data_IF_316513343317
#
_entry.id   IF_316513343317
#
_cell.length_a   1.000
_cell.length_b   1.000
_cell.length_c   1.000
_cell.angle_alpha   90.00
_cell.angle_beta   90.00
_cell.angle_gamma   90.00
#
_symmetry.space_group_name_H-M   'P 1'
#
loop_
_entity.id
_entity.type
_entity.pdbx_description
1 polymer ?
#
# COMPACT_ATOMS: atom_id res chain seq x y z
N UNK A 1 4.04 22.15 -21.26
CA UNK A 1 3.93 21.00 -21.82
C UNK A 1 5.47 20.32 -21.63
N UNK A 2 5.05 19.14 -20.80
CA UNK A 2 6.07 18.14 -20.29
C UNK A 2 5.89 17.64 -21.08
N UNK A 3 7.07 16.96 -21.88
CA UNK A 3 7.29 16.10 -23.20
C UNK A 3 7.39 14.58 -22.22
N UNK A 4 6.75 13.78 -21.75
CA UNK A 4 6.66 12.28 -21.19
C UNK A 4 7.41 11.44 -22.09
N UNK A 5 8.70 11.02 -20.78
CA UNK A 5 9.19 10.69 -21.41
C UNK A 5 8.86 8.58 -20.88
N UNK A 6 8.49 7.86 -22.30
CA UNK A 6 8.09 6.86 -22.69
C UNK A 6 8.49 5.75 -22.34
N UNK A 7 9.70 5.62 -21.57
CA UNK A 7 11.13 4.28 -21.56
C UNK A 7 12.25 5.20 -20.65
N UNK A 8 11.96 3.76 -20.24
CA UNK A 8 13.11 3.78 -19.04
C UNK A 8 14.48 4.60 -19.03
N UNK A 9 14.82 5.63 -18.74
CA UNK A 9 16.60 5.97 -19.37
C UNK A 9 17.44 5.11 -19.08
N UNK A 10 17.46 3.75 -17.48
CA UNK A 10 18.29 2.70 -17.55
C UNK A 10 18.43 1.61 -17.83
N UNK A 11 17.46 0.71 -18.54
CA UNK A 11 17.15 -0.51 -19.29
C UNK A 11 16.54 0.17 -21.09
N UNK A 12 15.65 1.20 -21.23
CA UNK A 12 15.41 1.67 -22.48
C UNK A 12 13.73 0.81 -22.27
N UNK A 13 13.55 -0.35 -21.51
CA UNK A 13 12.10 -0.35 -21.15
C UNK A 13 11.10 0.28 -21.39
N UNK A 14 9.57 0.42 -22.14
CA UNK A 14 8.71 0.86 -21.99
C UNK A 14 8.35 1.28 -20.38
N UNK A 15 8.21 2.32 -19.83
CA UNK A 15 7.73 2.41 -18.56
C UNK A 15 6.20 2.24 -18.51
N UNK A 16 6.21 1.44 -17.29
CA UNK A 16 4.71 0.87 -17.18
C UNK A 16 3.83 1.17 -17.18
N UNK A 17 2.74 1.09 -18.32
CA UNK A 17 1.41 1.86 -18.03
C UNK A 17 1.35 2.00 -16.78
N UNK A 18 1.36 3.71 -16.48
CA UNK A 18 0.72 4.17 -15.11
C UNK A 18 -0.24 4.26 -14.33
N UNK A 19 -1.23 3.18 -15.34
CA UNK A 19 -2.23 3.52 -14.83
C UNK A 19 -2.52 1.74 -14.43
N UNK A 20 -1.51 0.71 -14.48
CA UNK A 20 -1.09 -0.51 -14.32
C UNK A 20 -0.41 -0.72 -12.90
N UNK A 21 -0.77 -1.60 -12.02
CA UNK A 21 -0.32 -1.24 -10.69
C UNK A 21 -0.18 -2.75 -10.78
N UNK A 22 0.57 -3.68 -10.32
CA UNK A 22 1.25 -5.44 -9.94
C UNK A 22 1.67 -5.04 -8.74
N UNK A 23 1.01 -6.66 -7.99
CA UNK A 23 1.78 -6.34 -6.88
C UNK A 23 1.46 -8.27 -6.48
N UNK A 24 2.20 -8.96 -6.47
CA UNK A 24 2.83 -10.00 -6.42
C UNK A 24 2.54 -10.79 -4.66
N UNK A 25 2.03 -12.05 -4.78
CA UNK A 25 1.92 -12.64 -3.00
C UNK A 25 3.60 -13.62 -3.68
N UNK A 26 4.26 -13.97 -2.93
CA UNK A 26 5.29 -14.96 -3.19
C UNK A 26 5.02 -16.62 -2.79
N UNK A 27 4.32 -16.44 -1.89
CA UNK A 27 3.59 -18.30 -1.55
C UNK A 27 2.17 -17.69 -1.30
N UNK A 28 1.31 -18.83 -1.07
CA UNK A 28 -0.25 -19.12 -0.18
C UNK A 28 0.11 -19.01 0.87
N UNK A 29 -0.86 -18.71 1.20
CA UNK A 29 -0.97 -18.45 2.85
C UNK A 29 -0.28 -19.55 4.06
N UNK A 30 -1.36 -20.58 3.44
CA UNK A 30 -0.80 -21.95 4.41
C UNK A 30 0.46 -22.62 3.90
N UNK A 31 1.37 -22.02 2.57
CA UNK A 31 2.67 -22.61 2.54
C UNK A 31 3.33 -21.84 3.41
N UNK A 32 3.09 -20.46 4.04
CA UNK A 32 4.74 -19.43 4.71
C UNK A 32 4.36 -19.98 5.78
N UNK A 33 3.41 -20.76 6.50
CA UNK A 33 3.81 -21.80 8.01
C UNK A 33 4.22 -22.19 7.74
N UNK A 34 4.37 -23.74 6.82
CA UNK A 34 5.18 -24.89 6.45
C UNK A 34 6.61 -24.75 6.13
N UNK A 35 7.14 -25.79 6.48
CA UNK A 35 8.76 -25.80 6.69
C UNK A 35 9.16 -25.85 5.10
N UNK A 36 10.06 -25.51 5.17
CA UNK A 36 11.00 -25.01 3.47
C UNK A 36 10.90 -26.77 2.61
N UNK A 37 11.50 -27.24 3.67
CA UNK A 37 11.68 -28.92 2.68
C UNK A 37 10.59 -29.56 2.63
N UNK A 38 9.12 -29.39 3.22
CA UNK A 38 7.78 -29.74 2.52
C UNK A 38 7.30 -28.53 1.64
N UNK A 39 7.78 -27.84 0.88
CA UNK A 39 7.47 -26.85 -0.40
C UNK A 39 8.16 -27.54 -1.33
N UNK A 40 7.64 -28.12 -2.54
CA UNK A 40 7.78 -28.35 -3.80
C UNK A 40 7.14 -27.66 -4.90
N UNK A 41 8.58 -26.98 -5.36
CA UNK A 41 7.82 -26.08 -6.83
C UNK A 41 8.43 -27.00 -8.13
N UNK A 42 7.59 -27.09 -9.01
CA UNK A 42 6.97 -27.73 -9.97
C UNK A 42 7.73 -27.05 -10.87
N UNK A 43 7.94 -27.60 -12.40
CA UNK A 43 8.76 -26.73 -13.53
C UNK A 43 8.34 -25.61 -13.29
N UNK A 44 7.35 -24.83 -13.46
CA UNK A 44 7.82 -23.10 -12.99
C UNK A 44 7.73 -22.55 -11.43
N UNK A 45 7.88 -21.65 -11.61
CA UNK A 45 7.74 -21.30 -10.03
C UNK A 45 6.47 -20.43 -9.96
N UNK A 46 5.33 -20.87 -10.79
CA UNK A 46 4.09 -20.70 -10.56
C UNK A 46 3.06 -22.38 -10.23
N UNK A 47 3.53 -23.19 -10.22
CA UNK A 47 3.39 -24.56 -9.18
C UNK A 47 3.73 -24.88 -7.99
N UNK A 48 3.22 -24.89 -7.11
CA UNK A 48 3.90 -25.71 -5.86
C UNK A 48 2.88 -26.45 -5.03
N UNK A 49 3.36 -27.72 -4.50
CA UNK A 49 2.88 -28.45 -3.71
C UNK A 49 3.36 -28.83 -2.66
N UNK A 50 2.39 -28.46 -1.67
CA UNK A 50 2.98 -28.48 -0.17
C UNK A 50 2.72 -29.67 0.86
N UNK A 51 3.64 -30.25 1.42
CA UNK A 51 3.21 -31.61 1.81
C UNK A 51 2.02 -31.73 3.11
N UNK A 52 1.07 -32.36 3.37
CA UNK A 52 0.34 -31.70 4.15
C UNK A 52 -0.70 -31.02 4.21
N UNK A 53 -0.93 -30.10 3.00
CA UNK A 53 -1.45 -28.81 2.75
C UNK A 53 -1.79 -28.60 1.54
N UNK A 54 -1.37 -29.17 0.67
CA UNK A 54 -2.26 -28.97 -0.46
C UNK A 54 -1.73 -28.46 -1.84
N UNK A 55 -1.90 -28.25 -2.81
CA UNK A 55 -1.10 -28.06 -4.15
C UNK A 55 -2.05 -26.90 -4.78
N UNK A 56 -1.21 -25.93 -5.01
CA UNK A 56 -1.45 -24.07 -5.61
C UNK A 56 -1.06 -23.99 -6.75
N UNK A 57 -1.42 -23.32 -7.19
CA UNK A 57 -1.22 -22.90 -8.84
C UNK A 57 -1.37 -21.40 -8.80
N UNK A 58 -0.39 -20.27 -9.03
CA UNK A 58 -0.31 -19.04 -9.64
C UNK A 58 -0.85 -18.65 -9.74
N UNK A 59 -1.61 -17.34 -10.00
CA UNK A 59 -2.82 -16.55 -10.82
C UNK A 59 -2.91 -15.31 -10.70
N UNK A 60 -3.10 -14.55 -12.09
CA UNK A 60 -3.70 -13.52 -11.84
C UNK A 60 -4.67 -12.88 -11.52
N UNK A 61 -5.29 -11.96 -10.35
CA UNK A 61 -6.55 -11.61 -10.44
C UNK A 61 -6.32 -9.68 -10.75
N UNK A 62 -7.09 -9.25 -11.79
CA UNK A 62 -7.21 -8.24 -12.34
C UNK A 62 -8.16 -7.41 -11.10
N UNK A 63 -7.73 -6.00 -10.97
CA UNK A 63 -8.70 -5.10 -10.22
C UNK A 63 -9.23 -3.80 -10.81
N UNK A 64 -10.33 -3.61 -10.78
CA UNK A 64 -10.38 -2.02 -11.45
C UNK A 64 -10.72 -1.18 -10.14
N UNK A 65 -9.48 -0.20 -10.68
CA UNK A 65 -9.95 0.69 -9.49
C UNK A 65 -10.72 1.76 -10.08
N UNK A 66 -10.59 3.08 -9.28
CA UNK A 66 -11.09 4.27 -9.56
C UNK A 66 -10.50 5.05 -10.36
N UNK A 67 -10.31 6.12 -10.92
CA UNK A 67 -9.37 7.45 -11.73
C UNK A 67 -8.69 5.82 -12.67
N UNK A 68 -9.61 4.82 -13.12
CA UNK A 68 -9.07 4.43 -14.43
C UNK A 68 -7.65 3.86 -14.24
N UNK A 69 -7.12 3.29 -12.98
CA UNK A 69 -6.33 2.34 -12.20
C UNK A 69 -6.80 1.12 -12.83
N UNK A 70 -5.72 0.08 -13.06
CA UNK A 70 -5.77 -1.27 -12.85
C UNK A 70 -4.79 -2.41 -11.66
N UNK A 71 -5.76 -2.43 -10.67
CA UNK A 71 -4.65 -3.60 -10.35
C UNK A 71 -4.52 -4.47 -10.18
N UNK A 72 -3.43 -5.84 -10.88
CA UNK A 72 -3.14 -6.98 -11.38
C UNK A 72 -2.73 -7.55 -9.64
N UNK A 73 -3.06 -8.27 -9.24
CA UNK A 73 -2.80 -8.87 -8.18
C UNK A 73 -1.90 -10.75 -8.39
N UNK A 74 -0.89 -11.24 -8.72
CA UNK A 74 -0.22 -11.97 -8.25
C UNK A 74 -0.82 -12.97 -7.90
N UNK A 75 -1.80 -14.19 -6.94
CA UNK A 75 -2.03 -14.44 -6.34
C UNK A 75 -2.00 -15.66 -6.49
N UNK A 76 -2.51 -17.21 -5.32
CA UNK A 76 -2.29 -18.75 -5.99
C UNK A 76 -3.88 -19.04 -5.01
N UNK A 77 -4.16 -19.87 -5.95
CA UNK A 77 -5.30 -20.76 -6.22
C UNK A 77 -4.88 -22.09 -5.42
N UNK A 78 -5.57 -22.76 -4.16
CA UNK A 78 -6.04 -24.05 -4.23
C UNK A 78 -6.54 -24.91 -5.04
N UNK A 79 -6.06 -26.05 -5.07
CA UNK A 79 -6.53 -27.25 -6.14
C UNK A 79 -6.43 -28.24 -6.15
N UNK A 80 -6.65 -29.31 -6.66
CA UNK A 80 -6.39 -30.88 -6.36
C UNK A 80 -5.26 -31.38 -7.05
N UNK A 81 -4.74 -32.44 -6.48
CA UNK A 81 -3.23 -32.81 -7.16
C UNK A 81 -2.90 -33.31 -8.95
N UNK A 82 -4.67 -33.33 -9.26
CA UNK A 82 -4.75 -33.89 -10.64
C UNK A 82 -4.62 -32.66 -11.36
N UNK A 83 -5.18 -31.72 -11.08
CA UNK A 83 -5.27 -30.35 -11.91
C UNK A 83 -3.89 -30.08 -11.95
N UNK A 84 -3.14 -29.37 -10.34
CA UNK A 84 -1.73 -29.37 -10.35
C UNK A 84 -0.77 -30.11 -11.61
N UNK A 85 -1.00 -31.15 -11.75
CA UNK A 85 -0.47 -32.13 -12.44
C UNK A 85 -0.15 -32.23 -13.92
N UNK A 86 -1.71 -31.77 -14.51
CA UNK A 86 -2.31 -31.20 -15.47
C UNK A 86 -1.39 -29.95 -16.03
N UNK A 87 -1.48 -29.18 -15.11
CA UNK A 87 -0.82 -27.61 -15.64
C UNK A 87 0.61 -28.00 -15.61
N UNK A 88 1.45 -28.47 -14.67
CA UNK A 88 2.90 -28.85 -15.42
C UNK A 88 2.78 -29.46 -16.41
N UNK A 89 1.93 -30.73 -16.86
CA UNK A 89 2.09 -31.60 -18.11
C UNK A 89 2.03 -30.41 -19.23
N UNK A 90 1.23 -29.56 -19.12
CA UNK A 90 0.89 -28.58 -19.99
C UNK A 90 1.77 -27.26 -20.64
N UNK A 91 2.82 -26.96 -19.05
CA UNK A 91 2.75 -25.78 -19.36
C UNK A 91 3.90 -25.44 -20.66
N UNK A 92 4.37 -26.36 -20.70
CA UNK A 92 5.40 -25.84 -22.02
C UNK A 92 4.93 -26.38 -23.36
N UNK A 93 4.02 -26.89 -23.34
CA UNK A 93 2.57 -27.32 -24.79
C UNK A 93 1.61 -26.55 -24.96
N UNK A 94 1.38 -25.81 -26.38
CA UNK A 94 0.84 -25.77 -27.07
C UNK A 94 -1.16 -25.67 -26.34
N UNK A 95 -1.09 -26.52 -25.80
CA UNK A 95 -3.02 -26.82 -25.27
C UNK A 95 -2.74 -26.06 -24.06
N UNK A 96 -1.27 -25.44 -23.27
CA UNK A 96 -1.29 -24.16 -22.24
C UNK A 96 -2.54 -23.62 -22.06
N UNK A 97 -2.77 -23.01 -23.39
CA UNK A 97 -3.67 -21.51 -23.90
C UNK A 97 -4.82 -21.80 -23.71
N UNK A 98 -5.30 -23.70 -23.23
CA UNK A 98 -6.66 -23.44 -23.75
C UNK A 98 -7.12 -23.84 -21.93
N UNK A 99 -5.79 -23.68 -20.97
CA UNK A 99 -5.70 -24.84 -19.84
C UNK A 99 -6.96 -23.41 -19.09
N UNK A 100 -7.90 -24.24 -18.43
CA UNK A 100 -8.56 -23.49 -17.62
C UNK A 100 -9.16 -24.69 -16.51
N UNK A 101 -9.26 -23.73 -14.73
CA UNK A 101 -9.75 -25.00 -13.63
C UNK A 101 -10.33 -23.58 -12.88
N UNK A 102 -10.86 -24.52 -11.86
CA UNK A 102 -11.57 -23.75 -10.96
C UNK A 102 -10.57 -24.06 -9.26
N UNK A 103 -10.23 -23.04 -8.45
CA UNK A 103 -9.30 -23.47 -7.51
C UNK A 103 -10.22 -22.47 -6.28
N UNK A 104 -9.57 -22.60 -5.33
CA UNK A 104 -9.70 -21.51 -3.76
C UNK A 104 -8.62 -21.37 -3.49
N UNK A 105 -9.34 -19.34 -3.38
CA UNK A 105 -8.49 -18.15 -3.14
C UNK A 105 -7.47 -18.79 -2.43
N UNK A 106 -6.30 -18.71 -2.25
CA UNK A 106 -5.39 -19.13 -1.06
C UNK A 106 -4.27 -17.95 -0.17
N UNK A 107 -4.36 -16.56 -0.69
CA UNK A 107 -3.90 -15.60 -0.60
C UNK A 107 -4.97 -14.34 0.72
N UNK A 108 -4.70 -14.00 2.20
CA UNK A 108 -5.42 -13.41 2.48
C UNK A 108 -5.38 -11.81 1.92
N UNK A 109 -6.15 -11.24 1.08
CA UNK A 109 -5.97 -10.04 0.65
C UNK A 109 -6.77 -8.88 1.02
N UNK A 110 -6.12 -8.04 1.91
CA UNK A 110 -7.24 -6.68 2.10
C UNK A 110 -7.34 -5.77 1.04
N UNK A 111 -8.30 -5.18 1.10
CA UNK A 111 -9.32 -5.15 1.68
C UNK A 111 -10.48 -6.27 1.94
N UNK A 112 -10.69 -7.18 1.27
CA UNK A 112 -11.40 -8.19 1.27
C UNK A 112 -11.04 -9.22 2.34
N UNK A 113 -10.06 -9.47 2.38
CA UNK A 113 -9.58 -10.23 3.87
C UNK A 113 -10.03 -12.17 3.73
N UNK A 114 -11.09 -12.04 4.74
CA UNK A 114 -11.45 -13.89 4.89
C UNK A 114 -12.86 -13.55 4.02
N UNK A 115 -13.19 -12.88 2.97
CA UNK A 115 -14.91 -12.99 2.24
C UNK A 115 -14.22 -13.86 0.92
N UNK A 116 -12.74 -13.09 0.59
CA UNK A 116 -12.18 -13.92 -0.99
C UNK A 116 -11.24 -15.51 -0.14
N UNK A 117 -10.48 -15.69 1.21
CA UNK A 117 -9.81 -16.72 1.44
C UNK A 117 -10.98 -17.94 1.23
N UNK A 118 -10.05 -19.19 0.40
CA UNK A 118 -11.13 -20.02 0.51
C UNK A 118 -12.52 -19.87 -0.70
N UNK A 119 -12.89 -18.57 -1.04
CA UNK A 119 -13.81 -18.63 -2.31
C UNK A 119 -13.34 -18.89 -3.38
N UNK A 120 -14.51 -19.65 -3.86
CA UNK A 120 -13.63 -20.56 -5.58
C UNK A 120 -13.77 -19.77 -6.35
N UNK A 121 -12.73 -19.84 -7.10
CA UNK A 121 -12.56 -19.24 -8.66
C UNK A 121 -12.06 -19.94 -9.71
N UNK A 122 -12.72 -19.45 -11.10
CA UNK A 122 -12.28 -19.81 -12.10
C UNK A 122 -11.03 -19.44 -12.81
N UNK A 123 -9.78 -20.15 -13.27
CA UNK A 123 -8.66 -19.25 -13.83
C UNK A 123 -8.72 -19.54 -15.31
N UNK A 124 -8.06 -19.26 -15.86
CA UNK A 124 -7.95 -19.29 -17.26
C UNK A 124 -6.69 -18.55 -17.97
N UNK A 125 -5.95 -19.25 -19.05
CA UNK A 125 -5.20 -18.50 -19.70
C UNK A 125 -5.59 -17.94 -20.32
N UNK A 126 -5.32 -16.55 -20.74
CA UNK A 126 -5.62 -15.90 -21.78
C UNK A 126 -4.48 -15.10 -22.99
N UNK A 127 -3.32 -15.41 -22.41
CA UNK A 127 -2.38 -15.34 -23.30
C UNK A 127 -1.44 -15.97 -22.66
N UNK A 128 -0.88 -16.97 -24.06
CA UNK A 128 -0.01 -17.64 -24.34
C UNK A 128 1.48 -17.60 -23.52
N UNK A 129 1.85 -18.23 -22.37
CA UNK A 129 3.11 -17.95 -21.62
C UNK A 129 3.00 -17.01 -20.65
N UNK A 130 1.59 -16.45 -20.29
CA UNK A 130 1.57 -15.65 -19.06
C UNK A 130 0.72 -16.59 -18.53
N UNK A 131 0.72 -16.40 -16.85
CA UNK A 131 -0.44 -17.09 -15.86
C UNK A 131 -1.58 -16.84 -15.70
N UNK A 132 -2.30 -17.67 -15.75
CA UNK A 132 -3.58 -17.72 -15.94
C UNK A 132 -4.64 -16.60 -15.72
N UNK A 133 -5.24 -15.87 -15.59
CA UNK A 133 -6.29 -15.23 -15.36
C UNK A 133 -7.25 -15.61 -14.80
N UNK A 134 -7.29 -14.73 -13.09
CA UNK A 134 -9.19 -15.23 -12.71
C UNK A 134 -9.76 -14.73 -13.67
N UNK A 135 -11.22 -15.18 -14.08
CA UNK A 135 -12.21 -14.86 -14.99
C UNK A 135 -13.54 -14.56 -14.49
N UNK A 136 -13.87 -16.05 -13.52
CA UNK A 136 -15.00 -15.68 -13.00
C UNK A 136 -14.55 -15.99 -11.48
N UNK A 137 -15.62 -15.62 -10.34
CA UNK A 137 -15.72 -15.43 -8.85
C UNK A 137 -16.91 -16.30 -8.85
N UNK A 138 -16.80 -17.27 -7.83
CA UNK A 138 -18.10 -18.01 -7.57
C UNK A 138 -19.27 -17.97 -6.19
N UNK A 139 -18.56 -16.80 -5.35
CA UNK A 139 -19.06 -15.62 -4.33
C UNK A 139 -19.33 -14.62 -4.39
N UNK A 140 -20.40 -14.15 -3.57
CA UNK A 140 -20.39 -12.63 -4.13
C UNK A 140 -19.62 -11.62 -3.80
N UNK A 141 -18.91 -11.87 -3.01
CA UNK A 141 -17.58 -10.90 -3.05
C UNK A 141 -16.30 -11.09 -4.47
N UNK A 142 -16.14 -12.71 -4.34
CA UNK A 142 -15.57 -12.96 -5.83
C UNK A 142 -15.84 -12.53 -6.51
N UNK A 143 -17.40 -12.28 -7.22
CA UNK A 143 -17.65 -12.09 -8.91
C UNK A 143 -17.56 -10.51 -8.62
N UNK A 144 -17.71 -9.64 -7.22
CA UNK A 144 -18.16 -8.36 -7.14
C UNK A 144 -16.43 -8.03 -7.68
N UNK A 145 -15.40 -8.74 -6.84
CA UNK A 145 -13.79 -8.36 -7.13
C UNK A 145 -13.48 -8.24 -8.58
N UNK A 146 -14.27 -8.96 -9.43
CA UNK A 146 -13.73 -8.50 -10.87
C UNK A 146 -14.68 -7.76 -11.44
N UNK A 147 -15.66 -7.62 -11.26
CA UNK A 147 -17.25 -6.77 -11.91
C UNK A 147 -16.98 -5.37 -11.91
N UNK A 148 -17.00 -5.35 -10.26
CA UNK A 148 -17.01 -3.60 -9.51
C UNK A 148 -15.75 -2.67 -10.05
N UNK A 149 -16.12 -1.54 -10.33
CA UNK A 149 -14.77 -0.72 -9.75
C UNK A 149 -14.78 -0.19 -8.38
N UNK A 150 -13.62 -0.17 -7.81
CA UNK A 150 -13.45 0.13 -6.32
C UNK A 150 -12.76 1.09 -6.10
N UNK A 151 -12.82 1.84 -4.82
CA UNK A 151 -11.85 2.99 -4.73
C UNK A 151 -10.59 2.93 -4.79
N UNK A 152 -9.77 3.14 -5.17
CA UNK A 152 -8.47 3.44 -5.69
C UNK A 152 -7.59 3.44 -4.22
N UNK A 153 -7.46 4.09 -3.66
CA UNK A 153 -7.43 5.01 -2.22
C UNK A 153 -7.94 3.81 -1.07
N UNK A 154 -8.67 3.41 -1.14
CA UNK A 154 -8.86 2.60 0.25
C UNK A 154 -8.60 1.05 -0.58
N UNK A 155 -8.60 0.33 -1.85
CA UNK A 155 -7.68 -0.87 -1.81
C UNK A 155 -5.88 -0.14 -1.78
N UNK A 156 -5.42 0.57 -2.19
CA UNK A 156 -4.05 0.83 -2.54
C UNK A 156 -3.05 1.00 -1.14
N UNK A 157 -4.44 1.87 -0.26
CA UNK A 157 -3.30 1.95 1.20
C UNK A 157 -3.59 0.63 2.17
N UNK A 158 -4.32 -0.73 1.83
CA UNK A 158 -3.67 -2.03 2.46
C UNK A 158 -2.78 -2.66 2.02
N UNK A 159 -1.90 -2.23 1.06
CA UNK A 159 -0.66 -2.98 0.73
C UNK A 159 0.34 -1.89 1.32
N UNK A 160 1.36 -2.53 2.21
CA UNK A 160 2.34 -2.13 3.03
C UNK A 160 4.05 -2.21 2.18
N UNK A 161 3.81 -2.74 1.20
CA UNK A 161 4.79 -2.29 0.15
C UNK A 161 5.24 -0.71 -0.22
N UNK A 162 6.05 -0.61 -0.87
CA UNK A 162 6.48 0.30 -1.91
C UNK A 162 5.32 0.85 -3.06
N UNK A 163 4.93 1.41 -3.40
CA UNK A 163 4.04 1.67 -4.40
C UNK A 163 4.42 3.04 -5.07
N UNK A 164 4.43 2.77 -6.34
CA UNK A 164 4.90 3.61 -7.55
C UNK A 164 3.57 5.20 -7.83
N UNK A 165 2.68 5.31 -7.03
CA UNK A 165 1.94 6.75 -7.14
C UNK A 165 1.73 6.68 -5.39
N UNK A 166 1.29 7.85 -5.33
CA UNK A 166 0.64 8.70 -3.81
C UNK A 166 -0.75 7.78 -3.89
N UNK A 167 -0.84 7.64 -2.57
CA UNK A 167 -2.05 7.04 -1.95
C UNK A 167 -2.62 7.49 -0.83
N UNK A 168 -3.72 8.39 -0.79
CA UNK A 168 -4.63 8.50 0.31
C UNK A 168 -4.92 7.25 1.08
N UNK A 169 -4.37 8.05 2.43
CA UNK A 169 -4.09 6.46 3.77
C UNK A 169 -4.98 6.62 4.79
N UNK A 170 -5.72 5.93 5.06
CA UNK A 170 -6.44 6.11 6.08
C UNK A 170 -6.10 6.07 7.99
N UNK A 171 -5.90 6.67 8.73
CA UNK A 171 -4.93 6.46 9.71
C UNK A 171 -5.85 6.32 10.79
N UNK A 172 -7.19 5.68 10.57
CA UNK A 172 -8.29 5.56 11.96
C UNK A 172 -8.54 7.26 12.24
N UNK A 173 -9.67 7.45 13.22
CA UNK A 173 -10.60 8.41 13.90
C UNK A 173 -10.48 9.34 12.68
N UNK A 174 -11.10 9.08 11.30
CA UNK A 174 -11.25 10.12 10.14
C UNK A 174 -10.51 10.76 9.83
N UNK A 175 -8.91 10.34 9.84
CA UNK A 175 -7.66 11.00 9.75
C UNK A 175 -7.41 10.63 8.39
N UNK A 176 -7.03 11.36 7.56
CA UNK A 176 -6.10 10.68 6.22
C UNK A 176 -4.85 11.56 6.03
N UNK A 177 -3.96 10.75 5.17
CA UNK A 177 -2.86 11.60 4.86
C UNK A 177 -2.45 11.01 3.60
N UNK A 178 -1.46 11.72 2.92
CA UNK A 178 -0.84 11.22 1.79
C UNK A 178 0.01 10.43 1.59
N UNK A 179 0.13 9.07 1.58
CA UNK A 179 1.41 8.40 1.39
C UNK A 179 2.32 8.38 -0.23
N UNK A 180 3.08 9.28 0.00
CA UNK A 180 3.62 9.19 -1.77
C UNK A 180 4.43 8.17 -2.25
N UNK A 181 4.74 7.89 -3.07
CA UNK A 181 5.28 6.99 -3.98
C UNK A 181 6.46 6.54 -3.47
N UNK A 182 6.65 5.40 -3.65
CA UNK A 182 8.03 4.94 -3.12
C UNK A 182 8.63 4.40 -1.93
N UNK A 183 7.44 4.76 -0.91
CA UNK A 183 7.25 4.75 0.32
C UNK A 183 6.60 3.54 0.63
N UNK A 184 7.22 2.45 1.93
CA UNK A 184 6.54 1.39 2.71
C UNK A 184 5.39 1.97 3.24
N UNK A 185 4.27 1.28 4.37
CA UNK A 185 4.10 1.58 5.18
C UNK A 185 3.51 0.63 6.42
N UNK A 186 3.88 0.98 7.48
CA UNK A 186 3.80 0.05 8.87
C UNK A 186 2.91 0.89 9.95
N UNK A 187 2.09 0.27 10.85
CA UNK A 187 2.05 1.01 11.99
C UNK A 187 2.79 0.06 13.04
N UNK A 188 3.51 1.11 13.74
CA UNK A 188 4.34 0.63 15.04
C UNK A 188 4.70 1.82 15.80
N UNK A 189 4.63 1.72 17.28
CA UNK A 189 5.00 2.86 18.82
C UNK A 189 4.19 3.74 18.34
N UNK A 190 2.80 3.28 17.95
CA UNK A 190 1.31 4.34 18.23
C UNK A 190 1.45 5.14 16.87
N UNK A 191 2.20 4.77 15.88
CA UNK A 191 2.34 5.72 14.57
C UNK A 191 2.43 5.09 13.17
N UNK A 192 1.56 5.67 12.23
CA UNK A 192 1.57 4.96 10.66
C UNK A 192 3.04 5.67 10.44
N UNK A 193 3.88 4.53 9.57
CA UNK A 193 5.22 5.28 9.43
C UNK A 193 5.46 4.47 7.73
N UNK A 194 5.29 5.51 7.01
CA UNK A 194 6.13 5.61 5.95
C UNK A 194 7.51 5.82 5.83
N UNK A 195 8.12 4.49 5.22
CA UNK A 195 9.16 4.58 5.25
C UNK A 195 9.73 4.33 3.51
N UNK A 196 10.81 4.83 3.04
CA UNK A 196 11.79 4.90 1.62
C UNK A 196 13.34 5.19 2.05
N UNK A 197 14.03 4.87 1.06
CA UNK A 197 15.45 4.46 1.17
C UNK A 197 15.94 6.20 1.60
N UNK A 198 15.66 7.18 1.58
CA UNK A 198 15.99 8.11 1.40
C UNK A 198 15.28 9.24 2.57
N UNK A 199 14.06 8.95 2.88
CA UNK A 199 13.21 9.62 3.47
C UNK A 199 12.10 8.76 4.43
N UNK A 200 11.29 9.33 5.29
CA UNK A 200 10.87 8.89 6.30
C UNK A 200 9.67 9.75 6.67
N UNK A 201 8.25 9.39 6.88
CA UNK A 201 7.26 10.44 7.81
C UNK A 201 6.56 9.34 8.72
N UNK A 202 6.37 9.67 10.33
CA UNK A 202 5.65 9.17 10.96
C UNK A 202 4.83 9.68 11.61
N UNK A 203 3.34 9.55 11.54
CA UNK A 203 2.20 10.28 11.68
C UNK A 203 1.72 9.53 13.30
N UNK A 204 1.23 10.52 14.29
CA UNK A 204 0.93 10.61 15.69
C UNK A 204 -0.66 10.76 15.51
N UNK A 205 -1.92 10.34 16.16
CA UNK A 205 -2.74 10.85 16.48
C UNK A 205 -2.81 11.00 17.73
N UNK A 206 -3.34 12.42 17.82
CA UNK A 206 -3.63 12.98 19.47
C UNK A 206 -4.42 13.26 19.72
N UNK A 207 -5.26 13.34 21.37
CA UNK A 207 -6.37 13.42 21.54
C UNK A 207 -6.32 14.27 22.77
N UNK A 208 -7.07 15.97 22.89
CA UNK A 208 -7.15 16.91 23.84
C UNK A 208 -7.78 15.89 25.29
N UNK A 209 -7.10 16.26 26.00
CA UNK A 209 -7.21 16.30 27.48
C UNK A 209 -8.27 17.07 28.05
N UNK A 210 -8.30 17.99 27.51
CA UNK A 210 -9.03 19.61 28.13
C UNK A 210 -10.13 19.40 27.27
N UNK A 211 -11.41 19.12 27.34
CA UNK A 211 -12.27 19.38 26.49
C UNK A 211 -12.49 21.06 26.48
N UNK A 212 -12.72 21.28 25.17
CA UNK A 212 -13.22 22.31 24.65
C UNK A 212 -12.26 23.58 24.69
N UNK A 213 -10.57 23.00 25.14
CA UNK A 213 -9.45 24.02 24.56
C UNK A 213 -9.66 24.34 22.99
N UNK A 214 -9.23 25.79 23.25
CA UNK A 214 -8.70 26.20 21.60
C UNK A 214 -7.99 25.98 21.36
N UNK A 215 -7.94 25.66 19.71
CA UNK A 215 -6.93 24.77 18.95
C UNK A 215 -5.58 25.66 19.22
N UNK A 216 -5.42 26.82 19.60
CA UNK A 216 -4.26 27.41 19.62
C UNK A 216 -3.51 27.18 20.98
N UNK A 217 -4.23 26.71 21.98
CA UNK A 217 -3.78 26.17 23.30
C UNK A 217 -3.84 25.08 23.21
N UNK A 218 -4.28 24.43 22.35
CA UNK A 218 -3.73 22.73 22.54
C UNK A 218 -2.54 23.00 21.79
N UNK A 219 -2.56 23.73 20.81
CA UNK A 219 -1.09 23.55 19.91
C UNK A 219 -0.11 23.85 20.78
N UNK A 220 -0.03 24.78 22.00
CA UNK A 220 0.84 25.87 22.48
C UNK A 220 1.11 24.14 24.14
N UNK A 221 0.45 23.31 24.41
CA UNK A 221 0.49 22.11 25.03
C UNK A 221 0.70 20.99 24.14
N UNK A 222 0.82 20.53 22.78
CA UNK A 222 1.77 19.82 22.12
C UNK A 222 3.20 20.38 21.82
N UNK A 223 3.78 21.49 21.87
CA UNK A 223 4.98 22.00 21.66
C UNK A 223 5.57 22.34 22.91
N UNK A 224 5.17 21.84 23.79
CA UNK A 224 5.96 22.03 24.95
C UNK A 224 7.10 21.31 25.17
N UNK A 225 7.91 21.84 25.53
CA UNK A 225 9.40 21.30 25.52
C UNK A 225 9.91 21.25 23.92
N UNK A 226 9.50 21.30 23.03
CA UNK A 226 9.85 22.35 21.72
C UNK A 226 10.91 23.16 21.66
N UNK A 227 12.19 23.05 20.72
CA UNK A 227 13.30 24.07 20.62
C UNK A 227 12.98 25.31 19.97
N UNK A 228 13.25 26.46 20.79
CA UNK A 228 13.31 27.48 20.10
C UNK A 228 13.80 27.53 18.72
N UNK A 229 12.91 28.08 17.74
CA UNK A 229 12.78 27.98 16.39
C UNK A 229 13.47 29.70 15.60
N UNK A 230 13.73 29.62 14.94
CA UNK A 230 14.90 30.68 14.06
C UNK A 230 13.35 30.79 13.46
N UNK A 231 12.68 31.98 12.61
CA UNK A 231 11.76 32.77 11.85
C UNK A 231 11.24 32.16 10.31
N UNK A 232 12.70 31.99 10.36
CA UNK A 232 12.70 31.36 8.66
C UNK A 232 12.51 29.70 9.05
N UNK A 233 12.29 28.94 9.99
CA UNK A 233 12.55 27.29 9.77
C UNK A 233 10.80 27.12 10.68
N UNK A 234 10.19 27.67 10.73
CA UNK A 234 8.35 27.65 10.76
C UNK A 234 7.54 28.22 9.69
N UNK A 235 6.30 27.91 10.26
CA UNK A 235 5.50 28.06 9.24
C UNK A 235 4.33 27.47 10.07
N UNK A 236 2.91 28.41 9.85
CA UNK A 236 1.83 28.54 10.63
C UNK A 236 0.56 28.69 9.51
N UNK A 237 -0.80 27.97 9.24
CA UNK A 237 -1.31 28.50 8.27
C UNK A 237 -2.88 28.26 8.82
N UNK A 238 -3.43 29.10 8.50
CA UNK A 238 -4.66 28.92 9.33
C UNK A 238 -5.36 27.88 8.58
N UNK A 239 -6.61 27.30 9.90
CA UNK A 239 -7.42 25.95 9.07
C UNK A 239 -8.82 26.68 9.20
N UNK A 240 -10.09 26.38 8.50
CA UNK A 240 -10.81 26.59 8.91
C UNK A 240 -11.68 26.16 10.78
N UNK A 241 -11.95 26.98 11.60
CA UNK A 241 -11.70 26.41 13.12
C UNK A 241 -10.46 25.96 13.48
N UNK A 242 -9.16 26.07 12.73
CA UNK A 242 -8.25 25.50 13.22
C UNK A 242 -6.71 25.89 12.94
N UNK A 243 -5.62 25.26 13.15
CA UNK A 243 -4.62 25.68 12.34
C UNK A 243 -3.50 24.49 12.02
N UNK A 244 -2.75 24.39 11.38
CA UNK A 244 -1.74 24.12 10.72
C UNK A 244 -0.28 24.89 11.69
N UNK A 245 0.83 24.18 12.38
CA UNK A 245 2.00 24.96 12.31
C UNK A 245 3.06 23.39 12.59
N UNK A 246 4.40 24.09 11.35
CA UNK A 246 5.49 23.13 11.37
C UNK A 246 6.81 23.86 11.63
N UNK A 247 7.41 23.23 12.15
CA UNK A 247 9.56 23.57 11.93
C UNK A 247 10.06 22.87 11.33
N UNK A 248 11.17 22.86 11.26
CA UNK A 248 12.40 22.19 10.42
C UNK A 248 13.61 22.44 11.26
N UNK A 249 14.49 21.78 11.22
CA UNK A 249 15.74 21.86 11.44
C UNK A 249 16.96 20.50 10.80
N UNK A 250 18.12 21.15 10.97
CA UNK A 250 19.09 19.79 10.95
C UNK A 250 19.97 19.51 11.74
N UNK A 251 19.84 18.57 12.59
CA UNK A 251 20.50 18.19 13.89
C UNK A 251 22.40 18.02 13.34
N UNK A 252 23.28 18.32 14.24
CA UNK A 252 24.59 18.22 13.72
C UNK A 252 25.37 16.94 14.37
N UNK A 253 24.28 16.12 14.70
CA UNK A 253 24.88 14.84 15.96
C UNK A 253 25.63 13.48 15.42
N UNK A 254 25.07 13.41 14.06
CA UNK A 254 24.93 12.07 13.45
C UNK A 254 26.13 11.65 12.77
N UNK A 255 27.22 12.28 11.74
CA UNK A 255 28.08 12.14 11.29
C UNK A 255 27.48 12.31 9.68
N UNK A 256 26.42 12.02 9.30
CA UNK A 256 25.50 12.36 8.42
C UNK A 256 24.87 13.47 8.68
N UNK A 257 24.49 14.36 7.66
CA UNK A 257 23.39 15.29 7.51
C UNK A 257 21.92 14.85 7.36
N UNK A 258 21.70 15.09 8.45
CA UNK A 258 19.93 14.63 8.60
C UNK A 258 19.19 15.53 8.77
N UNK A 259 18.02 15.78 8.23
CA UNK A 259 16.88 16.73 7.74
C UNK A 259 15.57 16.32 8.66
N UNK A 260 15.16 17.06 9.68
CA UNK A 260 14.04 16.61 10.43
C UNK A 260 12.82 17.67 9.80
N UNK A 261 11.55 17.23 10.02
CA UNK A 261 10.38 18.10 9.97
C UNK A 261 9.33 18.00 10.84
N UNK A 262 8.44 18.72 11.72
CA UNK A 262 7.68 18.25 12.83
C UNK A 262 6.43 19.45 11.91
N UNK A 263 5.57 18.73 11.81
CA UNK A 263 4.13 19.13 11.58
C UNK A 263 2.89 19.13 12.59
N UNK A 264 2.20 19.85 12.71
CA UNK A 264 1.08 20.04 13.74
C UNK A 264 -0.29 20.05 12.59
N UNK A 265 -1.17 19.48 12.74
CA UNK A 265 -2.58 19.80 12.34
C UNK A 265 -3.48 19.53 13.46
N UNK A 266 -4.01 20.81 13.83
CA UNK A 266 -5.00 21.07 15.01
C UNK A 266 -6.83 21.61 14.34
N UNK A 267 -7.71 20.72 14.17
CA UNK A 267 -9.03 21.24 13.72
C UNK A 267 -9.37 21.77 14.97
N UNK A 268 -10.47 22.29 15.50
CA UNK A 268 -11.82 22.35 16.36
C UNK A 268 -12.33 21.24 16.88
N UNK A 269 -11.47 20.07 17.20
CA UNK A 269 -12.60 19.09 17.42
C UNK A 269 -11.96 18.41 18.19
N UNK A 270 -10.81 19.01 19.24
CA UNK A 270 -10.72 18.00 20.20
C UNK A 270 -9.33 16.67 19.49
N UNK A 271 -9.19 16.69 18.31
CA UNK A 271 -8.28 15.88 18.09
C UNK A 271 -6.68 16.71 17.25
N UNK A 272 -5.69 16.05 16.94
CA UNK A 272 -4.61 16.74 16.26
C UNK A 272 -4.21 15.65 15.65
N UNK A 273 -3.84 15.72 14.41
CA UNK A 273 -2.57 15.11 13.92
C UNK A 273 -0.93 15.47 14.14
N UNK A 274 -0.51 14.64 14.34
CA UNK A 274 1.96 15.51 14.20
C UNK A 274 2.10 14.30 13.59
N UNK A 275 2.94 14.76 12.27
CA UNK A 275 4.09 14.49 11.40
C UNK A 275 5.17 14.71 11.67
N UNK A 276 6.01 13.89 11.62
CA UNK A 276 7.44 13.63 12.05
C UNK A 276 7.76 13.17 10.46
N UNK A 277 8.34 14.26 9.76
CA UNK A 277 9.80 13.84 9.11
C UNK A 277 11.01 13.95 8.92
N UNK A 278 11.98 12.91 8.48
CA UNK A 278 13.19 13.22 8.08
C UNK A 278 13.71 12.29 7.00
N UNK A 279 15.13 13.08 6.45
CA UNK A 279 14.94 13.03 5.37
C UNK A 279 16.38 13.08 5.28
N UNK A 280 17.32 13.18 3.84
CA UNK A 280 18.73 13.11 3.46
C UNK A 280 19.38 14.26 2.82
N UNK A 281 18.21 14.76 1.63
CA UNK A 281 18.46 16.02 0.86
C UNK A 281 17.64 17.09 1.25
N UNK A 282 18.08 17.97 1.57
CA UNK A 282 17.42 19.39 2.23
C UNK A 282 16.07 19.51 0.92
N UNK A 283 16.78 19.09 -0.31
CA UNK A 283 15.09 19.53 -1.31
C UNK A 283 13.96 18.98 -0.73
N UNK A 284 13.78 18.03 -0.07
CA UNK A 284 13.11 17.21 0.59
C UNK A 284 12.15 17.74 1.85
N UNK A 285 12.20 19.05 2.08
CA UNK A 285 12.20 19.73 2.75
C UNK A 285 10.52 20.16 1.81
N UNK A 286 10.45 20.51 0.83
CA UNK A 286 8.85 20.66 0.27
C UNK A 286 7.79 18.87 -0.01
N UNK A 287 8.78 17.88 -0.10
CA UNK A 287 8.13 16.84 0.39
C UNK A 287 7.67 16.31 1.66
N UNK A 288 8.13 16.90 2.45
CA UNK A 288 7.77 17.01 3.86
C UNK A 288 6.47 18.04 4.34
N UNK A 289 6.59 18.87 3.60
CA UNK A 289 5.47 20.31 3.66
C UNK A 289 4.20 19.39 2.65
N UNK A 290 4.35 19.04 1.96
CA UNK A 290 3.17 18.21 1.25
C UNK A 290 2.54 16.98 1.81
N UNK A 291 3.33 16.15 2.31
CA UNK A 291 2.84 15.13 3.72
C UNK A 291 1.95 15.91 4.09
N UNK A 292 2.47 16.81 5.24
CA UNK A 292 1.99 17.58 6.08
C UNK A 292 0.78 18.38 6.04
N UNK A 293 0.70 19.09 5.08
CA UNK A 293 -0.37 19.63 4.51
C UNK A 293 -1.42 18.91 3.63
N UNK A 294 -1.13 17.60 3.32
CA UNK A 294 -2.33 16.41 3.06
C UNK A 294 -3.09 15.37 4.46
N UNK A 295 -2.92 16.20 5.12
CA UNK A 295 -2.98 15.46 6.75
C UNK A 295 -4.53 16.02 6.85
N UNK A 296 -5.68 15.38 6.65
CA UNK A 296 -7.14 15.68 6.72
C UNK A 296 -7.97 15.45 7.59
N UNK A 297 -8.60 15.91 8.32
CA UNK A 297 -9.78 15.20 8.99
C UNK A 297 -11.38 15.37 8.86
N UNK A 298 -11.93 13.83 8.32
CA UNK A 298 -13.35 14.40 8.38
C UNK A 298 -14.31 15.18 8.74
N UNK A 299 -15.00 15.90 8.49
CA UNK A 299 -16.34 16.48 9.73
C UNK A 299 -17.22 15.20 10.37
N UNK A 300 -17.85 15.50 11.19
CA UNK A 300 -19.25 14.18 11.56
C UNK A 300 -20.09 15.03 10.37
N UNK A 301 -20.55 13.66 10.00
CA UNK A 301 -21.64 13.76 9.33
C UNK A 301 -22.94 14.15 9.74
#
# INVERSE_FOLDING_TARGET
MTGHLTSCSCCGDPLPDERRIDVGFNLPDAARTAPEGARHSLGPRALIRVDGVGSFIRCLLPVRLTHETELVLGIWLEVDEATLRQADDLWDDPGYADLSFTGRFANKVRPWGDDLLGAPFTARVTVPGELPYLVAGHAPTAARVLEDTWDRDHVLSRFPHELPIDVRTDLGDRWTVVRTAGLTARFADGADRFAGPDRSAAVYLCTDDEPGRPPADFLSALLDGAPDKLPGQRLTEPLPGGLRHAFWLTPSDHGRERHEFYGFTVPASGTAAHVFCSYEDPAHLAWAQQVWRSLERADPS
#
